data_IF_370728198269
#
_entry.id   IF_370728198269
#
_cell.length_a   1.000
_cell.length_b   1.000
_cell.length_c   1.000
_cell.angle_alpha   90.00
_cell.angle_beta   90.00
_cell.angle_gamma   90.00
#
_symmetry.space_group_name_H-M   'P 1'
#
loop_
_entity.id
_entity.type
_entity.pdbx_description
1 polymer ?
#
# COMPACT_ATOMS: atom_id res chain seq x y z
N UNK A 1 -20.60 6.18 -8.54
CA UNK A 1 -20.95 6.04 -6.63
C UNK A 1 -20.02 4.85 -6.48
N UNK A 2 -19.30 4.16 -5.65
CA UNK A 2 -18.74 2.98 -5.18
C UNK A 2 -19.23 1.83 -5.97
N UNK A 3 -20.09 1.09 -5.85
CA UNK A 3 -20.76 0.34 -6.84
C UNK A 3 -20.26 0.14 -7.81
N UNK A 4 -20.68 1.63 -8.68
CA UNK A 4 -20.47 1.84 -10.12
C UNK A 4 -19.26 1.54 -10.66
N UNK A 5 -17.76 1.46 -9.23
CA UNK A 5 -16.60 1.75 -9.47
C UNK A 5 -16.03 0.43 -8.64
N UNK A 6 -16.93 -0.90 -8.52
CA UNK A 6 -16.21 -2.16 -7.80
C UNK A 6 -15.79 -2.10 -7.27
N UNK A 7 -16.15 -0.97 -6.15
CA UNK A 7 -15.02 -1.01 -5.03
C UNK A 7 -14.70 -2.34 -4.07
N UNK A 8 -15.64 -2.58 -3.71
CA UNK A 8 -15.66 -4.34 -2.91
C UNK A 8 -14.91 -4.90 -3.12
N UNK A 9 -14.91 -5.37 -5.09
CA UNK A 9 -14.35 -6.38 -5.50
C UNK A 9 -12.53 -5.85 -5.68
N UNK A 10 -12.33 -4.76 -5.57
CA UNK A 10 -11.27 -4.06 -5.68
C UNK A 10 -10.13 -4.19 -4.70
N UNK A 11 -10.97 -4.13 -3.30
CA UNK A 11 -10.60 -4.30 -2.18
C UNK A 11 -9.99 -5.53 -1.57
N UNK A 12 -10.89 -6.68 -2.29
CA UNK A 12 -11.03 -8.00 -2.39
C UNK A 12 -9.99 -8.21 -2.54
N UNK A 13 -9.58 -8.16 -4.33
CA UNK A 13 -8.20 -7.98 -4.96
C UNK A 13 -7.02 -7.59 -4.33
N UNK A 14 -7.17 -6.66 -3.99
CA UNK A 14 -5.78 -5.90 -3.42
C UNK A 14 -5.45 -6.28 -1.71
N UNK A 15 -6.68 -6.85 -0.75
CA UNK A 15 -6.12 -7.79 -0.18
C UNK A 15 -6.16 -8.97 0.18
N UNK A 16 -6.43 -9.59 -0.77
CA UNK A 16 -5.93 -10.99 -1.21
C UNK A 16 -3.82 -11.26 -2.11
N UNK A 17 -3.47 -9.87 -2.25
CA UNK A 17 -2.18 -10.03 -2.45
C UNK A 17 -1.35 -9.20 -1.14
N UNK A 18 -1.79 -9.14 -0.31
CA UNK A 18 -1.00 -8.52 1.27
C UNK A 18 -0.37 -10.09 1.53
N UNK A 19 0.23 -9.93 2.88
CA UNK A 19 1.16 -10.89 3.41
C UNK A 19 -0.40 -11.35 4.26
N UNK A 20 0.19 -13.11 4.41
CA UNK A 20 -1.04 -13.68 5.20
C UNK A 20 -1.69 -12.86 6.36
N UNK A 21 -0.90 -12.63 7.51
CA UNK A 21 -0.42 -12.26 8.01
C UNK A 21 -1.64 -10.94 8.36
N UNK A 22 -1.59 -9.79 7.38
CA UNK A 22 -2.43 -8.63 7.46
C UNK A 22 -3.84 -9.53 6.69
N UNK A 23 -3.83 -10.44 5.62
CA UNK A 23 -5.21 -10.53 5.26
C UNK A 23 -6.05 -11.27 6.43
N UNK A 24 -5.15 -11.80 7.42
CA UNK A 24 -5.84 -12.27 8.60
C UNK A 24 -6.54 -11.27 10.01
N UNK A 25 -5.27 -10.01 9.76
CA UNK A 25 -6.12 -8.93 10.34
C UNK A 25 -7.58 -8.22 9.87
N UNK A 26 -7.41 -8.21 8.33
CA UNK A 26 -8.45 -7.94 7.73
C UNK A 26 -9.71 -8.44 8.07
N UNK A 27 -9.57 -9.95 7.62
CA UNK A 27 -10.73 -10.83 7.74
C UNK A 27 -10.83 -10.63 9.49
N UNK A 28 -10.44 -10.70 10.78
CA UNK A 28 -10.60 -10.17 12.17
C UNK A 28 -11.79 -9.04 12.32
N UNK A 29 -11.19 -7.91 11.46
CA UNK A 29 -11.74 -6.75 11.27
C UNK A 29 -13.35 -6.87 10.98
N UNK A 30 -13.42 -7.55 9.44
CA UNK A 30 -14.77 -7.71 8.77
C UNK A 30 -15.86 -8.62 10.29
N UNK A 31 -15.03 -9.61 10.36
CA UNK A 31 -15.55 -10.48 11.81
C UNK A 31 -16.63 -9.45 12.74
N UNK A 32 -15.54 -8.47 13.04
CA UNK A 32 -15.92 -7.70 14.22
C UNK A 32 -17.89 -6.86 13.44
N UNK A 33 -17.28 -6.89 12.49
CA UNK A 33 -18.69 -5.83 11.71
C UNK A 33 -19.43 -6.35 11.21
N UNK A 34 -19.08 -8.09 10.94
CA UNK A 34 -20.68 -8.70 11.21
C UNK A 34 -20.98 -9.43 12.85
N UNK A 35 -20.14 -8.87 13.73
CA UNK A 35 -20.55 -9.44 15.41
C UNK A 35 -22.11 -8.75 15.89
N UNK A 36 -23.28 -8.99 16.09
CA UNK A 36 -23.97 -8.74 16.77
C UNK A 36 -23.86 -8.00 18.14
N UNK A 37 -22.85 -7.99 18.37
CA UNK A 37 -22.18 -7.76 19.94
C UNK A 37 -22.29 -6.23 19.58
N UNK A 38 -21.64 -5.68 18.59
CA UNK A 38 -21.46 -3.85 18.13
C UNK A 38 -23.26 -3.24 18.16
N UNK A 39 -24.13 -4.38 17.18
CA UNK A 39 -25.63 -3.78 17.28
C UNK A 39 -26.10 -3.66 18.73
N UNK A 40 -25.69 -4.41 19.22
CA UNK A 40 -26.47 -4.37 21.15
C UNK A 40 -26.23 -3.61 21.81
N UNK A 41 -25.30 -2.38 21.69
CA UNK A 41 -24.78 -1.38 22.50
C UNK A 41 -25.47 -0.11 22.05
N UNK A 42 -25.73 0.19 20.45
CA UNK A 42 -26.18 1.24 19.58
C UNK A 42 -27.97 1.67 19.49
N UNK A 43 -28.28 -0.25 18.79
CA UNK A 43 -29.48 0.19 17.94
C UNK A 43 -30.47 -1.56 18.63
N UNK A 44 -30.31 -1.46 19.61
CA UNK A 44 -30.92 -2.73 20.07
C UNK A 44 -30.37 -3.88 19.58
N UNK A 45 -31.33 -5.58 20.02
CA UNK A 45 -30.63 -5.91 20.04
C UNK A 45 -30.96 -6.92 18.61
N UNK A 46 -29.95 -7.10 17.49
CA UNK A 46 -29.93 -7.90 16.54
C UNK A 46 -29.99 -7.65 15.33
N UNK A 47 -29.26 -6.50 14.93
CA UNK A 47 -29.38 -5.45 13.90
C UNK A 47 -27.77 -5.72 13.39
N UNK A 48 -27.68 -6.65 12.17
CA UNK A 48 -26.01 -6.78 11.64
C UNK A 48 -26.09 -5.58 11.05
N UNK A 49 -24.62 -5.23 10.68
CA UNK A 49 -24.11 -3.95 10.37
C UNK A 49 -24.71 -3.91 8.94
N UNK A 50 -24.94 -4.71 8.01
CA UNK A 50 -25.51 -5.21 6.67
C UNK A 50 -26.84 -4.71 6.71
N UNK A 51 -27.47 -4.41 7.45
CA UNK A 51 -29.42 -4.56 7.53
C UNK A 51 -29.41 -2.97 8.37
N UNK A 52 -28.27 -2.15 8.41
CA UNK A 52 -28.24 -0.29 9.12
C UNK A 52 -28.70 -0.01 7.25
N UNK A 53 -29.85 1.16 7.92
CA UNK A 53 -29.97 1.92 6.75
C UNK A 53 -28.16 2.99 6.88
N UNK A 54 -28.05 3.78 5.70
CA UNK A 54 -26.45 4.56 5.39
C UNK A 54 -26.45 5.38 6.48
N UNK A 55 -27.65 6.20 7.10
CA UNK A 55 -27.59 7.34 8.01
C UNK A 55 -27.59 6.60 9.53
N UNK A 56 -27.70 5.18 9.63
CA UNK A 56 -27.51 3.79 10.92
C UNK A 56 -26.16 4.00 10.78
N UNK A 57 -25.18 3.26 9.77
CA UNK A 57 -24.00 3.01 9.04
C UNK A 57 -23.15 4.10 9.44
N UNK A 58 -23.69 5.76 9.08
CA UNK A 58 -22.75 6.92 9.35
C UNK A 58 -22.44 7.10 10.88
N UNK A 59 -23.44 7.04 11.16
CA UNK A 59 -23.72 7.43 12.87
C UNK A 59 -22.86 6.46 13.75
N UNK A 60 -22.97 4.84 13.25
CA UNK A 60 -22.05 3.62 13.55
C UNK A 60 -20.67 4.24 13.74
N UNK A 61 -20.11 4.47 12.26
CA UNK A 61 -19.04 4.57 12.11
C UNK A 61 -18.06 6.06 12.73
N UNK A 62 -18.98 7.27 12.75
CA UNK A 62 -18.62 8.16 13.68
C UNK A 62 -18.74 7.85 14.97
N UNK A 63 -19.20 6.83 15.76
CA UNK A 63 -19.09 6.73 17.18
C UNK A 63 -17.92 5.87 17.03
N UNK A 64 -17.28 4.37 16.13
CA UNK A 64 -15.83 4.18 16.55
C UNK A 64 -15.05 4.92 16.22
N UNK A 65 -15.14 6.29 15.64
CA UNK A 65 -14.25 7.15 15.15
C UNK A 65 -13.31 7.87 16.78
N UNK A 66 -14.68 7.99 17.27
CA UNK A 66 -14.57 8.46 18.73
C UNK A 66 -14.63 7.49 19.88
N UNK A 67 -14.50 6.26 19.97
CA UNK A 67 -14.39 5.40 20.94
C UNK A 67 -13.50 5.16 21.61
N UNK A 68 -13.68 4.99 22.87
CA UNK A 68 -12.57 4.76 24.17
C UNK A 68 -11.95 3.58 23.90
N UNK A 69 -12.74 2.49 22.59
CA UNK A 69 -12.28 1.35 22.56
C UNK A 69 -11.19 1.29 21.91
N UNK A 70 -9.55 1.03 21.68
CA UNK A 70 -8.54 1.16 20.54
C UNK A 70 -9.24 0.52 19.45
N UNK A 71 -9.65 -0.88 19.59
CA UNK A 71 -10.24 -1.75 18.50
C UNK A 71 -10.80 -1.28 17.78
N UNK A 72 -11.92 -0.32 18.05
CA UNK A 72 -12.74 0.35 17.16
C UNK A 72 -12.56 1.67 16.40
N UNK A 73 -11.52 2.21 17.23
CA UNK A 73 -10.58 3.46 15.93
C UNK A 73 -9.96 2.95 15.17
N UNK A 74 -9.17 1.44 15.61
CA UNK A 74 -8.25 1.21 14.52
C UNK A 74 -9.40 0.91 13.53
N UNK A 75 -10.31 0.26 13.23
CA UNK A 75 -11.58 -0.97 12.36
C UNK A 75 -12.01 0.42 11.65
N UNK A 76 -11.94 1.44 11.93
CA UNK A 76 -12.99 2.89 11.42
C UNK A 76 -11.54 3.49 11.04
N UNK A 77 -10.32 3.08 10.91
CA UNK A 77 -9.03 4.27 10.08
C UNK A 77 -8.72 2.88 9.72
N UNK A 78 -8.79 1.68 9.20
CA UNK A 78 -8.44 1.09 8.51
C UNK A 78 -9.39 0.89 7.33
N UNK A 79 -11.28 0.59 7.80
CA UNK A 79 -11.51 0.82 6.86
C UNK A 79 -11.60 2.17 6.13
N UNK A 80 -11.99 3.33 6.18
CA UNK A 80 -11.46 4.89 6.17
C UNK A 80 -10.43 4.27 4.50
N UNK A 81 -9.13 4.37 5.41
CA UNK A 81 -8.00 4.21 4.61
C UNK A 81 -8.24 3.43 3.43
N UNK A 82 -8.66 2.24 3.83
CA UNK A 82 -8.39 1.49 2.37
C UNK A 82 -9.71 1.76 1.43
N UNK A 83 -10.94 1.83 1.46
CA UNK A 83 -12.20 2.21 1.00
C UNK A 83 -11.49 3.75 0.11
N UNK A 84 -10.78 4.76 0.63
CA UNK A 84 -10.33 6.45 0.08
C UNK A 84 -9.39 6.08 -0.43
N UNK A 85 -8.45 4.87 -0.45
CA UNK A 85 -7.58 4.96 -1.37
C UNK A 85 -8.03 3.55 -2.65
N UNK A 86 -8.61 3.31 -2.51
CA UNK A 86 -9.02 2.17 -3.78
C UNK A 86 -9.95 3.00 -4.61
N UNK A 87 -11.12 3.73 -3.85
CA UNK A 87 -11.91 4.68 -4.55
C UNK A 87 -11.42 6.27 -5.23
N UNK A 88 -10.32 6.68 -4.92
CA UNK A 88 -9.52 7.95 -5.31
C UNK A 88 -8.71 7.20 -6.10
N UNK A 89 -7.97 6.46 -5.47
CA UNK A 89 -6.70 6.12 -6.09
C UNK A 89 -6.56 5.18 -7.34
N UNK A 90 -7.50 4.48 -7.40
CA UNK A 90 -7.78 3.03 -8.17
C UNK A 90 -8.09 4.46 -9.86
N UNK A 91 -7.24 3.41 -10.80
CA UNK A 91 -7.79 3.47 -12.61
C UNK A 91 -7.54 2.31 -13.18
N UNK A 92 -8.05 2.33 -14.22
CA UNK A 92 -7.71 1.21 -15.13
C UNK A 92 -7.06 2.01 -16.11
N UNK A 93 -6.35 1.20 -17.10
CA UNK A 93 -4.95 1.59 -18.16
C UNK A 93 -5.48 2.37 -18.91
N UNK A 94 -7.22 2.19 -19.41
CA UNK A 94 -6.98 3.25 -20.51
C UNK A 94 -8.61 4.39 -19.96
N UNK A 95 -8.86 4.04 -18.96
CA UNK A 95 -9.90 5.12 -18.04
C UNK A 95 -9.22 5.59 -16.67
N UNK A 96 -9.47 6.96 -16.62
CA UNK A 96 -8.87 7.50 -15.28
C UNK A 96 -9.99 7.84 -14.42
N UNK A 97 -9.85 7.33 -13.22
CA UNK A 97 -10.67 7.22 -11.96
C UNK A 97 -11.92 8.89 -12.20
N UNK A 98 -12.72 8.93 -12.36
CA UNK A 98 -13.93 9.51 -12.53
C UNK A 98 -14.04 10.35 -11.62
N UNK A 99 -13.46 10.19 -10.21
CA UNK A 99 -13.33 11.31 -8.99
C UNK A 99 -12.20 11.77 -9.24
N UNK A 100 -11.33 12.08 -10.43
CA UNK A 100 -10.73 13.05 -10.17
C UNK A 100 -10.56 14.38 -10.71
N UNK A 101 -11.65 14.44 -11.90
CA UNK A 101 -11.88 15.79 -11.89
C UNK A 101 -12.64 16.57 -10.91
N UNK A 102 -13.62 15.96 -10.00
CA UNK A 102 -14.71 16.36 -8.74
C UNK A 102 -13.52 17.03 -8.04
N UNK A 103 -12.27 16.06 -7.66
CA UNK A 103 -11.12 16.71 -6.83
C UNK A 103 -10.07 17.67 -7.23
N UNK A 104 -10.31 17.98 -9.21
CA UNK A 104 -9.33 18.93 -9.46
C UNK A 104 -7.76 17.97 -9.44
N UNK A 105 -7.73 16.70 -9.69
CA UNK A 105 -6.12 15.52 -9.45
C UNK A 105 -6.22 15.37 -10.96
N UNK A 106 -4.79 15.86 -11.63
CA UNK A 106 -5.15 15.54 -13.00
C UNK A 106 -4.49 14.04 -13.33
N UNK A 107 -4.56 13.49 -12.72
CA UNK A 107 -3.93 11.69 -13.11
C UNK A 107 -2.55 11.45 -13.32
N UNK A 108 -1.99 10.20 -14.57
CA UNK A 108 -0.67 10.03 -14.67
C UNK A 108 -0.24 11.74 -15.50
N UNK A 109 0.61 12.32 -15.03
CA UNK A 109 1.19 13.12 -16.27
C UNK A 109 2.24 12.99 -17.86
N UNK A 110 2.48 11.57 -17.14
CA UNK A 110 3.32 11.22 -18.31
C UNK A 110 2.35 10.41 -19.52
N UNK A 111 3.18 11.19 -20.44
CA UNK A 111 2.02 10.66 -21.75
C UNK A 111 2.57 9.58 -22.58
N UNK A 112 4.30 9.46 -22.24
CA UNK A 112 4.87 8.41 -22.98
C UNK A 112 5.57 8.17 -22.25
N UNK A 113 5.94 6.93 -21.91
CA UNK A 113 7.32 6.32 -21.39
C UNK A 113 8.71 6.80 -21.50
N UNK A 114 9.38 7.44 -19.94
CA UNK A 114 10.54 7.46 -20.37
C UNK A 114 11.34 7.20 -21.33
N UNK A 115 12.13 7.27 -21.80
CA UNK A 115 13.57 6.72 -22.41
C UNK A 115 14.15 5.97 -21.37
N UNK A 116 14.58 5.02 -21.17
CA UNK A 116 15.16 4.01 -20.13
C UNK A 116 16.54 4.27 -21.07
N UNK A 117 17.31 4.20 -19.73
CA UNK A 117 18.72 4.03 -19.98
C UNK A 117 19.17 3.01 -19.04
N UNK A 118 19.57 1.55 -19.07
CA UNK A 118 20.13 0.85 -18.22
C UNK A 118 21.48 1.23 -17.72
N UNK A 119 21.34 1.98 -16.54
CA UNK A 119 22.69 2.05 -15.75
C UNK A 119 22.59 0.85 -14.81
N UNK A 120 21.52 0.59 -14.60
CA UNK A 120 21.85 -0.81 -13.42
C UNK A 120 22.59 -1.98 -13.97
N UNK A 121 23.58 -3.00 -13.64
CA UNK A 121 23.77 -4.03 -14.11
C UNK A 121 23.68 -5.12 -12.77
N UNK A 122 21.99 -5.63 -12.96
CA UNK A 122 21.78 -6.47 -12.08
C UNK A 122 22.37 -7.75 -11.99
N UNK A 123 22.48 -8.64 -11.17
CA UNK A 123 22.72 -10.00 -11.08
C UNK A 123 22.11 -10.74 -11.09
N UNK A 124 21.79 -11.80 -11.90
CA UNK A 124 20.46 -13.34 -11.86
C UNK A 124 21.29 -14.15 -11.00
N UNK A 125 20.19 -14.49 -10.03
CA UNK A 125 20.88 -15.31 -9.49
C UNK A 125 19.51 -16.57 -8.98
N UNK A 126 20.03 -17.48 -9.93
CA UNK A 126 19.19 -19.02 -9.99
C UNK A 126 19.38 -20.11 -9.23
N UNK A 127 20.64 -19.83 -8.39
CA UNK A 127 21.16 -21.26 -7.55
C UNK A 127 22.05 -20.49 -6.56
N UNK A 128 22.33 -21.31 -5.64
CA UNK A 128 23.20 -20.90 -4.52
C UNK A 128 24.39 -20.78 -5.35
N UNK A 129 25.41 -19.15 -5.36
CA UNK A 129 26.46 -18.26 -5.88
C UNK A 129 27.27 -17.90 -4.58
N UNK A 130 28.31 -17.96 -4.83
CA UNK A 130 28.91 -17.31 -3.99
C UNK A 130 30.27 -16.23 -5.03
N UNK A 131 29.81 -14.95 -4.40
CA UNK A 131 30.03 -13.76 -5.32
C UNK A 131 31.16 -12.95 -4.29
N UNK A 132 32.77 -12.68 -5.07
CA UNK A 132 33.52 -11.84 -3.52
C UNK A 132 33.24 -10.18 -3.86
N UNK A 133 33.59 -9.47 -3.06
CA UNK A 133 33.88 -8.16 -3.11
C UNK A 133 34.90 -7.34 -2.27
N UNK A 134 34.98 -6.16 -2.18
CA UNK A 134 35.88 -5.34 -1.16
C UNK A 134 35.22 -5.25 -0.28
N UNK A 135 33.73 -4.88 -0.51
CA UNK A 135 32.84 -4.07 0.69
C UNK A 135 30.93 -4.64 -0.21
N UNK A 136 30.60 -5.00 0.89
CA UNK A 136 29.14 -5.55 0.76
C UNK A 136 27.88 -4.55 1.37
N UNK A 137 27.27 -3.50 0.37
CA UNK A 137 26.50 -2.89 0.63
C UNK A 137 24.87 -3.57 0.82
N UNK A 138 24.11 -3.01 2.15
CA UNK A 138 22.91 -3.90 2.56
C UNK A 138 21.60 -2.38 2.04
N UNK A 139 20.87 -2.71 1.23
CA UNK A 139 20.27 -1.50 1.00
C UNK A 139 21.07 -0.29 0.02
N UNK A 140 19.55 -0.18 -0.72
CA UNK A 140 20.47 0.56 -2.05
C UNK A 140 19.32 2.09 -1.33
N UNK A 141 18.73 2.64 -0.65
CA UNK A 141 18.04 3.77 -0.06
C UNK A 141 19.14 4.80 -0.17
N UNK A 142 18.59 6.09 0.52
CA UNK A 142 19.51 7.35 0.29
C UNK A 142 20.77 7.19 0.57
N UNK A 143 21.26 6.32 1.99
CA UNK A 143 22.54 6.28 2.55
C UNK A 143 22.97 5.30 2.07
N UNK A 144 23.05 4.16 1.74
CA UNK A 144 23.84 2.44 0.84
C UNK A 144 24.32 3.51 -0.10
N UNK A 145 22.81 3.54 -1.29
CA UNK A 145 23.79 4.14 -2.53
C UNK A 145 24.77 5.15 -2.51
N UNK A 146 24.81 6.34 -1.56
CA UNK A 146 25.70 7.79 -1.27
C UNK A 146 27.41 6.43 -0.95
N UNK A 147 27.00 5.52 -0.16
CA UNK A 147 28.15 4.93 0.60
C UNK A 147 28.63 3.91 -0.67
N UNK A 148 28.05 3.19 -1.34
CA UNK A 148 28.51 2.51 -2.84
C UNK A 148 29.14 3.26 -3.51
N UNK A 149 28.32 4.72 -4.09
CA UNK A 149 29.31 5.10 -5.24
C UNK A 149 30.50 5.82 -4.75
N UNK A 150 30.64 6.32 -3.61
CA UNK A 150 31.54 6.87 -2.88
C UNK A 150 33.14 5.51 -2.91
N UNK A 151 32.83 4.66 -2.30
CA UNK A 151 33.43 3.09 -2.06
C UNK A 151 34.10 2.69 -4.33
N UNK A 152 33.04 2.93 -4.88
CA UNK A 152 33.35 2.32 -6.24
C UNK A 152 34.39 3.98 -7.25
N UNK A 153 34.08 4.85 -6.75
CA UNK A 153 34.63 5.83 -7.21
C UNK A 153 36.49 5.56 -6.76
N UNK A 154 36.28 5.09 -5.50
CA UNK A 154 37.78 4.99 -5.12
C UNK A 154 38.36 3.71 -5.65
N UNK A 155 37.88 2.80 -6.67
CA UNK A 155 38.20 1.60 -6.81
C UNK A 155 37.92 0.62 -6.11
N UNK A 156 36.93 0.71 -5.61
CA UNK A 156 36.63 -0.52 -4.55
C UNK A 156 35.50 -1.45 -5.12
N UNK A 157 35.71 -2.57 -5.01
CA UNK A 157 35.07 -3.62 -5.71
C UNK A 157 33.57 -3.73 -5.14
N UNK A 158 32.46 -2.76 -5.38
CA UNK A 158 30.78 -2.65 -4.12
C UNK A 158 30.23 -3.94 -4.96
N UNK A 159 29.53 -4.78 -4.00
CA UNK A 159 28.29 -5.41 -4.11
C UNK A 159 27.18 -5.16 -3.49
N UNK A 160 26.19 -4.60 -3.42
CA UNK A 160 24.40 -4.00 -3.30
C UNK A 160 23.37 -5.63 -3.25
N UNK A 161 22.83 -5.61 -1.95
CA UNK A 161 22.31 -6.37 -2.05
C UNK A 161 21.23 -5.81 -1.51
N UNK A 162 19.92 -5.89 -1.96
CA UNK A 162 18.27 -5.32 -1.77
C UNK A 162 17.54 -6.16 -1.90
N UNK A 163 16.21 -6.01 -0.87
CA UNK A 163 15.05 -7.09 -0.45
C UNK A 163 13.93 -6.30 -1.97
N UNK A 164 14.06 -5.55 -2.15
CA UNK A 164 13.53 -4.54 -3.11
C UNK A 164 13.85 -5.08 -4.58
N UNK A 165 12.46 -5.29 -5.24
CA UNK A 165 12.62 -5.12 -6.64
C UNK A 165 13.47 -3.74 -7.66
N UNK A 166 13.78 -4.19 -8.79
CA UNK A 166 14.33 -2.86 -9.41
C UNK A 166 13.16 -2.64 -10.66
N UNK A 167 12.49 -1.63 -10.51
CA UNK A 167 11.53 -1.18 -11.18
C UNK A 167 11.47 -0.14 -12.01
N UNK A 168 12.08 -0.26 -13.38
CA UNK A 168 12.14 1.02 -14.41
C UNK A 168 11.75 1.80 -14.41
N UNK A 169 12.05 3.00 -14.86
CA UNK A 169 10.91 4.28 -14.94
C UNK A 169 10.16 3.81 -15.95
N UNK A 170 10.27 2.95 -17.02
CA UNK A 170 9.33 2.24 -17.98
C UNK A 170 7.89 1.60 -17.38
N UNK A 171 8.18 1.05 -16.43
CA UNK A 171 7.39 0.55 -14.93
C UNK A 171 6.66 1.19 -14.62
N UNK A 172 6.73 2.60 -14.27
CA UNK A 172 6.12 3.81 -13.46
C UNK A 172 5.23 3.98 -13.92
N UNK A 173 4.02 3.70 -13.67
CA UNK A 173 2.34 4.01 -14.33
C UNK A 173 2.12 4.93 -14.05
N UNK A 174 2.48 5.90 -12.84
CA UNK A 174 1.92 6.88 -11.97
C UNK A 174 0.55 6.64 -11.62
N UNK A 175 0.14 5.35 -11.69
CA UNK A 175 -1.37 4.55 -10.79
C UNK A 175 -0.84 4.63 -9.70
N UNK A 176 -1.61 5.11 -8.60
CA UNK A 176 -1.24 5.16 -7.27
C UNK A 176 -1.24 3.78 -6.72
N UNK A 177 -2.52 3.09 -6.76
CA UNK A 177 -2.74 1.92 -6.49
C UNK A 177 -1.93 0.59 -6.71
N UNK A 178 -1.41 1.09 -8.43
CA UNK A 178 -0.48 -0.44 -8.94
C UNK A 178 0.76 0.09 -7.88
N UNK A 179 1.75 1.63 -8.17
CA UNK A 179 2.16 1.80 -7.86
C UNK A 179 3.11 1.30 -6.43
N UNK A 180 1.70 2.18 -5.42
CA UNK A 180 2.10 1.80 -3.81
C UNK A 180 2.25 0.43 -3.83
N UNK A 181 1.69 -0.80 -4.45
CA UNK A 181 1.45 -2.35 -3.87
C UNK A 181 2.97 -2.64 -5.02
N UNK A 182 4.00 -1.86 -6.40
CA UNK A 182 5.19 -2.59 -6.71
C UNK A 182 6.71 -1.84 -5.49
N UNK A 183 6.31 -0.42 -5.35
CA UNK A 183 7.20 0.06 -4.91
C UNK A 183 7.55 0.15 -3.22
N UNK A 184 6.59 0.01 -2.65
CA UNK A 184 6.30 0.13 -0.61
C UNK A 184 6.04 -0.68 -0.04
N UNK A 185 6.94 -1.02 1.15
CA UNK A 185 6.70 -1.97 1.66
C UNK A 185 5.36 -2.28 2.24
N UNK A 186 5.27 -3.62 2.28
CA UNK A 186 3.43 -4.12 2.86
C UNK A 186 2.04 -3.29 1.50
N UNK A 187 2.81 -3.40 0.55
CA UNK A 187 2.05 -2.40 -0.58
C UNK A 187 1.43 -1.07 -0.26
N UNK A 188 2.36 -0.12 0.75
CA UNK A 188 1.79 0.92 1.34
C UNK A 188 0.93 0.89 2.20
N UNK A 189 0.38 -0.27 3.06
CA UNK A 189 -0.71 -0.12 4.35
C UNK A 189 0.27 -0.89 5.88
N UNK A 190 1.42 -0.19 5.24
CA UNK A 190 2.01 -0.04 7.02
C UNK A 190 1.82 0.66 7.61
N UNK A 191 1.38 0.40 9.35
CA UNK A 191 1.19 1.32 10.26
C UNK A 191 1.21 0.94 11.45
N UNK A 192 1.32 1.86 12.30
CA UNK A 192 1.49 1.91 13.98
C UNK A 192 0.76 0.69 14.43
N UNK A 193 0.88 0.57 15.84
CA UNK A 193 0.29 -0.59 16.44
C UNK A 193 -1.35 -0.13 16.31
N UNK A 194 -1.28 1.56 16.48
CA UNK A 194 -3.32 1.35 16.67
C UNK A 194 -3.72 1.85 15.36
N UNK A 195 -2.67 1.81 14.37
CA UNK A 195 -3.28 2.14 13.03
C UNK A 195 -3.78 3.45 12.51
N UNK A 196 -2.87 4.92 13.83
CA UNK A 196 -3.08 6.40 13.28
C UNK A 196 -2.73 6.84 12.34
N UNK A 197 -1.18 5.86 12.34
CA UNK A 197 0.00 6.83 11.66
C UNK A 197 -0.04 5.72 10.50
N UNK A 198 0.44 5.83 9.10
CA UNK A 198 0.48 5.03 7.88
C UNK A 198 2.38 5.37 7.58
N UNK A 199 2.81 4.26 7.96
CA UNK A 199 4.46 4.37 7.36
C UNK A 199 4.71 4.07 5.88
N UNK A 200 5.14 5.22 5.45
CA UNK A 200 5.96 5.17 4.01
C UNK A 200 6.98 4.64 3.96
N UNK A 201 7.10 3.53 3.75
CA UNK A 201 8.71 3.03 3.45
C UNK A 201 9.10 2.28 2.23
N UNK A 202 10.14 2.68 1.38
CA UNK A 202 10.12 2.21 0.03
C UNK A 202 10.73 0.59 -0.07
N UNK A 203 9.98 -0.38 -0.60
CA UNK A 203 10.77 -1.53 -0.97
C UNK A 203 10.95 -2.33 -2.60
N UNK A 204 11.54 -1.21 -3.10
CA UNK A 204 12.09 -0.62 -4.56
C UNK A 204 14.05 -0.34 -4.41
N UNK A 205 14.70 -0.89 -5.24
CA UNK A 205 15.90 -0.57 -5.34
C UNK A 205 15.77 1.14 -5.35
N UNK A 206 16.89 1.78 -4.82
CA UNK A 206 17.24 2.97 -4.73
C UNK A 206 16.01 3.27 -3.20
N UNK A 207 15.09 2.57 -2.68
CA UNK A 207 14.30 2.66 -1.18
C UNK A 207 13.12 3.59 -1.59
N UNK A 208 12.79 4.48 -0.52
CA UNK A 208 11.43 5.52 -0.79
C UNK A 208 11.89 7.23 -1.05
N UNK A 209 13.45 7.17 -1.36
CA UNK A 209 13.34 8.69 -1.64
C UNK A 209 13.24 8.82 -2.55
#
# INVERSE_FOLDING_TARGET
NANDLHIPEKIIDLVAQLPEDEQNEFKQLLNLLKSSLLGITWFGPMLSVTRLKPEQTEKLLQSWSQSKLPALRKAFITFKKIICFVYFGYSESNQPNPNWEAIGYPGPLLDSPLQYNDYLKTINIDAKTKLTCDVLVIGSGAGGAVVAAELAKKGKKVLIVDKGAYITEQEMTQREVEMMGKLMEKKGVLTNQDGSMTIMAGSCIGGGT
#
